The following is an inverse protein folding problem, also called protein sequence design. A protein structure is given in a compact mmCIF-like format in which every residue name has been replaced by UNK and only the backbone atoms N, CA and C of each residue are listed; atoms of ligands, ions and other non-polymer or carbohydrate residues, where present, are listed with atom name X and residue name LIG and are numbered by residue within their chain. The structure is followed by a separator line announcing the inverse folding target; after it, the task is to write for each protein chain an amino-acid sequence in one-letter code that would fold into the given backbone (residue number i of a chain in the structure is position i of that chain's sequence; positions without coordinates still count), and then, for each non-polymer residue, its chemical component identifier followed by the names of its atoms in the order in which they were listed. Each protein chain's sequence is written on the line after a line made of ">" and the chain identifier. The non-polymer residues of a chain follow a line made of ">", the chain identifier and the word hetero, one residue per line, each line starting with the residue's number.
data_IF_469364000600
#
_entry.id   IF_469364000600
#
_cell.length_a   1.000
_cell.length_b   1.000
_cell.length_c   1.000
_cell.angle_alpha   90.00
_cell.angle_beta   90.00
_cell.angle_gamma   90.00
#
_symmetry.space_group_name_H-M   'P 1'
#
loop_
_entity.id
_entity.type
_entity.pdbx_description
1 polymer ?
#
# COMPACT_ATOMS: atom_id res chain seq x y z
N UNK A 1 9.81 -64.73 7.62
CA UNK A 1 9.16 -63.23 7.38
C UNK A 1 9.68 -63.09 6.34
N UNK A 2 9.07 -62.80 4.68
CA UNK A 2 9.73 -62.69 3.63
C UNK A 2 9.54 -60.63 3.85
N UNK A 3 10.38 -60.08 3.31
CA UNK A 3 10.64 -58.76 2.78
C UNK A 3 9.54 -58.10 2.53
N UNK A 4 8.96 -56.91 2.75
CA UNK A 4 8.11 -56.56 2.05
C UNK A 4 8.12 -55.84 1.32
N UNK A 5 9.60 -55.85 0.17
CA UNK A 5 9.92 -55.27 -0.55
C UNK A 5 10.07 -56.55 -2.26
N UNK A 6 9.75 -57.52 -1.32
CA UNK A 6 9.76 -58.43 -2.81
C UNK A 6 8.55 -58.96 -3.18
N UNK A 7 6.97 -58.28 -3.17
CA UNK A 7 6.07 -57.64 -3.85
C UNK A 7 6.08 -57.58 -4.93
N UNK A 8 7.04 -56.21 -5.20
CA UNK A 8 7.51 -55.11 -5.76
C UNK A 8 8.18 -55.75 -6.90
N UNK A 9 9.22 -57.16 -6.68
CA UNK A 9 9.43 -57.31 -8.05
C UNK A 9 8.88 -58.40 -8.81
N UNK A 10 7.36 -58.57 -8.70
CA UNK A 10 6.78 -59.21 -9.54
C UNK A 10 6.19 -58.80 -10.39
N UNK A 11 6.07 -59.15 -12.17
CA UNK A 11 5.94 -58.27 -12.84
C UNK A 11 3.96 -57.60 -13.16
N UNK A 12 4.55 -56.61 -13.39
CA UNK A 12 3.16 -55.97 -13.15
C UNK A 12 1.88 -56.72 -14.26
N UNK A 13 1.26 -57.29 -14.42
CA UNK A 13 0.01 -57.90 -15.08
C UNK A 13 -1.00 -56.90 -15.12
N UNK A 14 -1.29 -56.39 -16.38
CA UNK A 14 -2.59 -55.61 -16.18
C UNK A 14 -3.82 -55.85 -16.26
N UNK A 15 -4.61 -55.49 -15.37
CA UNK A 15 -6.06 -56.18 -14.78
C UNK A 15 -6.85 -55.06 -15.58
N UNK A 16 -7.40 -55.89 -16.08
CA UNK A 16 -8.74 -54.78 -17.11
C UNK A 16 -9.67 -54.57 -16.01
N UNK A 17 -9.91 -53.31 -16.05
CA UNK A 17 -11.01 -52.22 -14.94
C UNK A 17 -12.27 -53.28 -15.06
N UNK A 18 -12.71 -53.23 -13.43
CA UNK A 18 -13.96 -53.34 -13.79
C UNK A 18 -14.93 -53.25 -13.89
N UNK A 19 -15.70 -54.24 -15.17
CA UNK A 19 -16.91 -53.63 -16.50
C UNK A 19 -17.76 -52.80 -15.96
N UNK A 20 -18.11 -53.10 -14.48
CA UNK A 20 -19.50 -52.26 -13.79
C UNK A 20 -19.26 -50.80 -13.31
N UNK A 21 -17.58 -50.59 -12.92
CA UNK A 21 -17.37 -49.30 -12.89
C UNK A 21 -17.15 -48.12 -14.20
N UNK A 22 -16.74 -49.50 -15.69
CA UNK A 22 -16.27 -48.71 -16.54
C UNK A 22 -17.82 -48.15 -17.25
N UNK A 23 -18.92 -49.31 -17.01
CA UNK A 23 -20.71 -49.10 -17.45
C UNK A 23 -20.40 -47.67 -16.51
N UNK A 24 -20.67 -47.15 -15.38
CA UNK A 24 -21.50 -46.27 -14.29
C UNK A 24 -20.46 -44.68 -14.80
N UNK A 25 -19.18 -45.19 -15.06
CA UNK A 25 -18.08 -43.63 -15.52
C UNK A 25 -18.54 -43.81 -16.59
N UNK A 26 -19.10 -44.21 -17.58
CA UNK A 26 -19.70 -43.95 -18.76
C UNK A 26 -21.34 -43.60 -19.13
N UNK A 27 -22.15 -43.68 -17.96
CA UNK A 27 -23.00 -43.16 -17.60
C UNK A 27 -23.14 -41.57 -17.27
N UNK A 28 -22.36 -41.73 -16.22
CA UNK A 28 -22.09 -40.34 -15.76
C UNK A 28 -21.87 -39.26 -16.20
N UNK A 29 -20.75 -39.59 -17.16
CA UNK A 29 -19.71 -38.31 -18.31
C UNK A 29 -20.75 -38.38 -19.25
N UNK A 30 -21.65 -39.04 -20.13
CA UNK A 30 -22.75 -38.33 -21.21
C UNK A 30 -23.82 -37.85 -20.37
N UNK A 31 -24.64 -38.47 -18.89
CA UNK A 31 -25.28 -37.30 -18.47
C UNK A 31 -24.61 -35.80 -18.40
N UNK A 32 -23.39 -35.59 -18.03
CA UNK A 32 -22.83 -34.14 -17.84
C UNK A 32 -22.26 -33.48 -19.06
N UNK A 33 -22.43 -34.45 -20.36
CA UNK A 33 -22.36 -33.43 -21.19
C UNK A 33 -23.37 -33.39 -22.28
N UNK A 34 -25.01 -34.22 -21.88
CA UNK A 34 -25.89 -33.63 -22.78
C UNK A 34 -26.95 -32.94 -22.10
N UNK A 35 -26.90 -32.82 -21.07
CA UNK A 35 -27.76 -31.10 -20.27
C UNK A 35 -27.18 -30.27 -19.85
N UNK A 36 -27.23 -29.07 -20.87
CA UNK A 36 -26.83 -27.70 -19.97
C UNK A 36 -27.79 -26.81 -19.54
N UNK A 37 -27.41 -27.07 -17.92
CA UNK A 37 -28.46 -25.60 -17.19
C UNK A 37 -29.50 -26.12 -16.42
N UNK A 38 -28.76 -26.00 -14.98
CA UNK A 38 -29.13 -25.97 -13.40
C UNK A 38 -28.32 -25.88 -12.48
N UNK A 39 -28.32 -24.19 -12.56
CA UNK A 39 -27.28 -24.19 -11.21
C UNK A 39 -27.84 -25.24 -9.48
N UNK A 40 -27.55 -25.64 -9.18
CA UNK A 40 -26.82 -26.18 -7.79
C UNK A 40 -25.98 -26.52 -7.69
N UNK A 41 -24.59 -26.14 -6.86
CA UNK A 41 -23.61 -26.14 -6.53
C UNK A 41 -23.05 -27.79 -6.15
N UNK A 42 -22.11 -28.28 -6.88
CA UNK A 42 -21.03 -29.44 -6.24
C UNK A 42 -19.54 -28.91 -6.61
N UNK A 43 -18.82 -28.85 -5.47
CA UNK A 43 -17.41 -28.64 -5.86
C UNK A 43 -16.88 -29.59 -6.12
N UNK A 44 -15.72 -29.61 -7.24
CA UNK A 44 -14.65 -30.81 -7.63
C UNK A 44 -13.75 -29.46 -7.86
N UNK A 45 -12.51 -29.33 -6.70
CA UNK A 45 -11.36 -28.91 -6.69
C UNK A 45 -10.87 -29.82 -7.81
N UNK A 46 -9.89 -29.00 -8.66
CA UNK A 46 -8.69 -29.74 -9.17
C UNK A 46 -7.55 -29.33 -7.95
N UNK A 47 -6.79 -29.70 -7.73
CA UNK A 47 -6.02 -29.26 -6.82
C UNK A 47 -5.04 -28.79 -7.88
N UNK A 48 -4.99 -27.45 -8.16
CA UNK A 48 -4.26 -26.48 -8.06
C UNK A 48 -2.78 -27.00 -7.80
N UNK A 49 -2.03 -27.13 -7.96
CA UNK A 49 -0.50 -26.65 -7.59
C UNK A 49 -0.25 -25.50 -6.48
N UNK A 50 -0.53 -25.24 -5.15
CA UNK A 50 -0.68 -24.02 -4.96
C UNK A 50 0.75 -23.66 -5.15
N UNK A 51 0.82 -22.03 -5.94
CA UNK A 51 2.01 -21.24 -6.21
C UNK A 51 2.00 -21.12 -4.23
N UNK A 52 2.82 -21.10 -3.84
CA UNK A 52 2.59 -20.67 -2.45
C UNK A 52 2.42 -19.14 -2.06
N UNK A 53 1.45 -18.62 -1.49
CA UNK A 53 0.43 -17.56 -1.23
C UNK A 53 1.38 -16.62 -0.68
N UNK A 54 1.52 -15.54 -1.43
CA UNK A 54 1.91 -14.61 -0.92
C UNK A 54 1.51 -14.24 0.72
N UNK A 55 2.82 -14.87 1.43
CA UNK A 55 2.72 -14.98 2.64
C UNK A 55 2.21 -13.44 3.15
N UNK A 56 1.06 -13.03 3.83
CA UNK A 56 0.42 -12.02 4.16
C UNK A 56 1.50 -11.44 4.78
N UNK A 57 1.54 -9.84 4.55
CA UNK A 57 2.82 -8.81 5.29
C UNK A 57 2.27 -8.84 6.70
N UNK A 58 3.22 -9.55 7.35
CA UNK A 58 2.88 -9.97 8.91
C UNK A 58 2.60 -8.79 9.18
N UNK A 59 1.66 -8.62 10.02
CA UNK A 59 0.49 -7.66 11.03
C UNK A 59 0.84 -6.85 11.98
N UNK A 60 2.39 -7.51 12.60
CA UNK A 60 2.95 -6.87 13.63
C UNK A 60 4.28 -6.01 13.41
N UNK A 61 3.75 -4.66 13.42
CA UNK A 61 4.91 -3.95 13.13
C UNK A 61 5.97 -4.49 14.28
N UNK A 62 7.61 -4.91 13.96
CA UNK A 62 7.96 -5.85 14.80
C UNK A 62 8.81 -4.29 15.68
N UNK A 63 8.21 -4.49 16.96
CA UNK A 63 9.09 -3.67 18.34
C UNK A 63 9.18 -4.22 19.54
N UNK A 64 10.21 -5.48 19.97
CA UNK A 64 10.00 -5.08 21.50
C UNK A 64 11.95 -5.27 21.73
N UNK A 65 12.16 -5.82 20.97
CA UNK A 65 13.66 -6.39 20.79
C UNK A 65 14.48 -5.01 20.59
N UNK A 66 15.50 -4.75 21.60
CA UNK A 66 16.56 -3.62 21.42
C UNK A 66 18.22 -4.23 21.23
N UNK A 67 18.74 -4.64 19.71
CA UNK A 67 20.00 -5.04 19.59
C UNK A 67 20.83 -4.18 19.97
N UNK A 68 21.75 -5.22 20.54
CA UNK A 68 23.03 -4.56 20.98
C UNK A 68 24.31 -4.95 20.30
N UNK A 69 24.78 -3.88 19.63
CA UNK A 69 25.68 -3.74 18.63
C UNK A 69 27.18 -3.99 19.62
N UNK A 70 28.15 -4.65 18.95
CA UNK A 70 29.32 -4.33 19.16
C UNK A 70 30.45 -4.06 17.89
N UNK A 71 31.03 -3.22 18.32
CA UNK A 71 31.65 -1.89 17.41
C UNK A 71 33.68 -1.66 17.92
N UNK A 72 34.33 -1.48 17.00
CA UNK A 72 35.66 -0.88 16.82
C UNK A 72 35.89 0.05 17.78
N UNK A 73 35.06 1.20 17.52
CA UNK A 73 35.28 2.52 17.72
C UNK A 73 33.55 2.86 17.89
N UNK A 74 32.92 3.23 19.14
CA UNK A 74 31.93 3.62 19.56
C UNK A 74 30.88 4.79 19.11
N UNK A 75 32.25 5.75 19.51
CA UNK A 75 31.95 7.06 18.85
C UNK A 75 31.88 7.32 17.28
N UNK A 76 33.05 6.82 16.73
CA UNK A 76 32.83 6.71 15.15
C UNK A 76 31.62 6.10 14.51
N UNK A 77 31.22 4.89 15.20
CA UNK A 77 29.77 3.93 15.13
C UNK A 77 28.52 5.40 15.55
N UNK A 78 28.33 5.60 16.46
CA UNK A 78 27.45 6.62 16.61
C UNK A 78 27.59 8.40 15.84
N UNK A 79 28.64 8.23 15.19
CA UNK A 79 28.31 9.46 14.40
C UNK A 79 28.15 9.23 13.07
N UNK A 80 28.48 7.66 12.87
CA UNK A 80 27.72 7.06 11.46
C UNK A 80 26.35 6.75 11.88
N UNK A 81 25.53 6.41 12.73
CA UNK A 81 24.20 6.24 12.86
C UNK A 81 23.72 7.44 13.02
N UNK A 82 24.41 8.45 13.42
CA UNK A 82 23.96 9.66 13.54
C UNK A 82 23.54 10.05 11.79
N UNK A 83 24.87 10.45 11.18
CA UNK A 83 24.71 10.89 9.81
C UNK A 83 23.94 9.97 9.18
N UNK A 84 24.00 8.72 8.58
CA UNK A 84 23.41 7.86 7.87
C UNK A 84 22.05 7.67 7.88
N UNK A 85 21.54 7.40 9.47
CA UNK A 85 20.07 7.25 10.26
C UNK A 85 19.35 8.50 10.90
N UNK A 86 19.78 9.57 10.87
CA UNK A 86 19.30 10.53 11.74
C UNK A 86 19.19 10.35 13.06
N UNK A 87 20.20 9.57 13.57
CA UNK A 87 20.16 8.65 15.11
C UNK A 87 20.27 9.89 15.84
N UNK A 88 19.76 9.93 17.24
CA UNK A 88 19.79 10.62 18.39
C UNK A 88 20.78 10.20 19.59
N UNK A 89 21.60 10.34 20.13
CA UNK A 89 22.48 9.96 20.84
C UNK A 89 21.31 10.08 22.35
N UNK A 90 21.19 9.10 22.70
CA UNK A 90 20.96 9.17 24.07
C UNK A 90 21.36 8.56 25.53
N UNK A 91 21.03 9.98 26.84
CA UNK A 91 22.16 9.61 28.20
C UNK A 91 23.61 9.91 28.00
N UNK A 92 23.81 9.40 28.79
CA UNK A 92 25.54 9.25 28.77
C UNK A 92 26.48 8.62 28.33
N UNK A 93 27.44 8.79 27.86
CA UNK A 93 28.69 7.98 27.47
C UNK A 93 28.67 6.67 28.93
N UNK A 94 29.05 5.67 28.82
CA UNK A 94 29.38 4.91 30.32
C UNK A 94 30.59 4.07 29.52
N UNK A 95 31.80 4.80 30.53
CA UNK A 95 33.30 4.33 30.32
C UNK A 95 33.72 3.19 31.14
N UNK A 96 34.67 2.55 30.13
CA UNK A 96 35.47 1.46 31.20
C UNK A 96 36.70 2.55 31.53
N UNK A 97 37.50 1.91 32.37
CA UNK A 97 38.51 2.11 33.18
C UNK A 97 39.47 2.88 32.41
N UNK A 98 39.42 1.93 31.35
CA UNK A 98 40.49 1.92 29.97
C UNK A 98 40.51 3.49 29.42
N UNK A 99 38.92 4.29 29.30
CA UNK A 99 38.28 5.03 28.39
C UNK A 99 37.48 4.48 27.62
N UNK A 100 37.25 3.32 26.86
CA UNK A 100 36.43 3.07 25.84
C UNK A 100 35.11 2.91 26.45
N UNK A 101 33.91 3.10 25.62
CA UNK A 101 33.00 3.14 25.53
C UNK A 101 31.98 2.14 26.26
N UNK A 102 32.04 1.57 27.39
CA UNK A 102 31.48 0.16 27.88
C UNK A 102 29.54 -0.10 26.97
N UNK A 103 28.84 1.42 26.93
CA UNK A 103 27.77 1.52 26.77
C UNK A 103 27.57 2.49 26.45
N UNK A 104 26.60 2.96 25.31
CA UNK A 104 25.80 4.37 24.36
C UNK A 104 24.71 3.92 24.28
N UNK A 105 23.88 4.69 23.93
CA UNK A 105 22.40 4.36 23.23
C UNK A 105 22.02 5.93 22.24
N UNK A 106 21.38 4.99 21.38
CA UNK A 106 21.14 5.82 19.85
C UNK A 106 19.62 5.42 19.65
N UNK A 107 18.94 6.54 19.22
CA UNK A 107 17.51 7.24 19.01
C UNK A 107 17.00 6.74 17.43
N UNK A 108 16.68 5.85 17.12
CA UNK A 108 16.52 5.59 15.23
C UNK A 108 14.87 5.66 15.04
N UNK A 109 14.35 6.71 15.00
CA UNK A 109 12.88 6.56 14.74
C UNK A 109 12.55 6.11 16.21
N UNK A 110 11.23 5.47 16.50
CA UNK A 110 11.20 5.09 17.78
C UNK A 110 11.68 3.71 18.40
N UNK A 111 12.64 3.76 18.31
CA UNK A 111 13.50 2.48 18.31
C UNK A 111 14.83 2.73 19.25
N UNK A 112 15.72 2.15 20.29
CA UNK A 112 16.80 2.14 20.73
C UNK A 112 17.71 1.34 20.15
N UNK A 113 19.17 1.68 20.35
CA UNK A 113 19.84 0.56 19.21
C UNK A 113 21.31 1.45 20.61
N UNK A 114 21.62 -0.08 20.80
CA UNK A 114 22.70 0.00 22.05
C UNK A 114 23.98 -0.05 21.09
N UNK A 115 25.07 0.15 21.61
CA UNK A 115 26.27 0.11 21.27
C UNK A 115 27.98 0.35 22.30
N UNK A 116 28.65 -0.69 22.29
CA UNK A 116 29.62 -0.60 22.97
C UNK A 116 30.75 -1.08 22.24
N UNK A 117 32.14 -0.87 22.73
CA UNK A 117 33.35 -1.32 22.17
C UNK A 117 33.33 -2.65 22.52
N UNK A 118 34.38 -3.17 21.38
CA UNK A 118 34.59 -4.25 21.83
C UNK A 118 35.41 -4.93 23.03
N UNK A 119 35.25 -5.69 23.48
CA UNK A 119 36.27 -6.44 24.98
C UNK A 119 36.37 -7.73 24.77
N UNK A 120 37.45 -7.92 23.86
CA UNK A 120 38.22 -9.11 24.03
C UNK A 120 38.48 -10.23 25.31
N UNK A 121 38.56 -9.17 26.56
CA UNK A 121 38.74 -9.95 27.58
C UNK A 121 37.47 -10.81 28.09
N UNK A 122 36.58 -10.20 27.92
CA UNK A 122 35.58 -11.51 28.01
C UNK A 122 34.73 -11.89 26.65
N UNK A 123 35.38 -11.73 25.20
CA UNK A 123 35.15 -12.38 23.91
C UNK A 123 33.64 -11.92 23.32
N UNK A 124 33.47 -10.18 23.64
CA UNK A 124 32.41 -9.74 23.00
C UNK A 124 33.04 -8.74 22.26
N UNK A 125 33.22 -9.34 20.78
CA UNK A 125 34.02 -8.72 19.57
C UNK A 125 33.26 -8.47 18.50
N UNK A 126 33.44 -7.13 17.86
CA UNK A 126 32.77 -6.90 16.78
C UNK A 126 32.63 -7.83 15.63
N UNK A 127 32.11 -7.89 14.56
CA UNK A 127 31.78 -8.77 12.98
C UNK A 127 33.27 -9.06 12.53
N UNK A 128 33.78 -7.25 12.18
CA UNK A 128 35.04 -7.62 11.50
C UNK A 128 36.24 -8.34 12.52
N UNK A 129 36.32 -8.29 13.66
CA UNK A 129 36.86 -9.29 14.42
C UNK A 129 36.67 -10.66 14.20
N UNK A 130 35.42 -10.86 14.41
CA UNK A 130 34.93 -12.41 14.00
C UNK A 130 35.30 -12.99 12.58
N UNK A 131 35.68 -12.21 12.07
CA UNK A 131 35.73 -12.82 10.22
C UNK A 131 34.48 -12.40 9.59
N UNK A 132 33.20 -12.04 9.92
CA UNK A 132 32.07 -11.37 9.37
C UNK A 132 30.98 -11.46 9.99
N UNK A 133 29.81 -10.89 9.32
CA UNK A 133 28.88 -10.70 9.61
C UNK A 133 28.08 -11.65 11.35
N UNK A 134 27.85 -10.99 12.21
CA UNK A 134 27.60 -12.05 13.67
C UNK A 134 25.90 -11.73 13.85
N UNK A 135 24.92 -11.54 12.48
CA UNK A 135 23.48 -10.88 12.52
C UNK A 135 23.88 -9.30 11.96
N UNK A 136 21.80 -9.21 11.72
CA UNK A 136 21.42 -8.36 10.73
C UNK A 136 20.86 -7.04 11.56
N UNK A 137 20.84 -6.20 11.98
CA UNK A 137 19.71 -4.98 12.31
C UNK A 137 19.28 -3.94 10.44
N UNK A 138 17.93 -4.69 10.97
CA UNK A 138 17.17 -3.91 10.14
C UNK A 138 16.40 -2.88 10.58
N UNK A 139 16.84 -1.85 9.60
CA UNK A 139 16.23 -0.14 9.61
C UNK A 139 15.52 -0.17 8.62
N UNK A 140 14.23 0.45 9.05
CA UNK A 140 13.13 1.31 7.92
C UNK A 140 13.30 2.13 8.02
N UNK A 141 13.11 3.03 6.42
CA UNK A 141 13.39 4.24 6.81
C UNK A 141 12.49 5.10 5.28
N UNK A 142 11.98 6.16 5.88
CA UNK A 142 11.23 6.83 4.61
C UNK A 142 11.38 6.84 3.46
N UNK A 143 12.95 6.64 2.98
CA UNK A 143 13.55 6.68 1.79
C UNK A 143 14.73 6.04 1.86
N UNK A 144 14.48 4.72 1.27
CA UNK A 144 15.29 3.93 1.38
C UNK A 144 16.80 4.33 0.45
N UNK A 145 16.93 4.89 -0.83
CA UNK A 145 17.70 5.62 -1.68
C UNK A 145 18.93 6.56 -1.07
N UNK A 146 18.21 7.34 -0.49
CA UNK A 146 18.81 8.75 0.19
C UNK A 146 19.36 8.18 1.60
N UNK A 147 18.56 6.53 2.48
CA UNK A 147 19.20 6.52 3.28
C UNK A 147 20.67 5.65 3.30
N UNK A 148 20.66 4.81 2.45
CA UNK A 148 21.59 4.29 1.36
C UNK A 148 22.86 5.15 1.03
N UNK A 149 22.59 6.10 0.44
CA UNK A 149 23.23 7.18 0.20
C UNK A 149 24.36 7.54 0.99
N UNK A 150 23.55 8.26 2.03
CA UNK A 150 24.01 8.55 3.57
C UNK A 150 25.10 8.15 4.36
N UNK A 151 24.59 6.41 3.82
CA UNK A 151 25.19 5.48 4.74
C UNK A 151 26.68 5.01 3.99
N UNK A 152 26.87 5.23 2.56
CA UNK A 152 27.86 5.26 2.00
C UNK A 152 29.23 6.29 2.01
N UNK A 153 28.06 7.61 2.38
CA UNK A 153 28.84 8.80 2.64
C UNK A 153 29.49 8.81 3.86
N UNK A 154 29.07 8.11 4.91
CA UNK A 154 29.22 7.75 6.08
C UNK A 154 30.67 6.59 6.11
N UNK A 155 30.81 6.47 4.99
CA UNK A 155 32.04 5.17 5.33
C UNK A 155 31.51 3.69 5.07
N UNK A 156 30.16 3.27 5.07
CA UNK A 156 29.76 2.17 4.89
C UNK A 156 30.10 1.60 3.56
N UNK A 157 30.31 0.36 3.25
CA UNK A 157 30.40 -0.90 2.51
C UNK A 157 29.23 -1.29 1.79
N UNK A 158 29.04 -1.11 0.37
CA UNK A 158 27.93 -1.96 -0.12
C UNK A 158 28.34 -3.70 -0.47
N UNK A 159 26.98 -4.33 0.29
CA UNK A 159 27.04 -5.70 0.73
C UNK A 159 25.75 -6.25 -1.03
N UNK A 160 24.67 -4.87 -0.84
CA UNK A 160 23.81 -5.26 -1.95
C UNK A 160 22.99 -4.12 -2.02
N UNK A 161 23.21 -3.94 -3.47
CA UNK A 161 22.64 -2.02 -3.75
C UNK A 161 21.09 -2.09 -3.72
N UNK A 162 20.30 -0.64 -3.25
CA UNK A 162 19.12 -0.95 -3.23
C UNK A 162 18.14 -1.26 -4.54
N UNK A 163 16.87 -1.94 -4.34
CA UNK A 163 16.61 -2.67 -5.90
C UNK A 163 14.93 -3.14 -5.25
N UNK A 164 14.02 -3.62 -6.12
CA UNK A 164 13.34 -4.12 -5.63
C UNK A 164 13.41 -5.26 -4.85
N UNK A 165 12.77 -6.00 -4.17
CA UNK A 165 12.42 -7.12 -3.23
C UNK A 165 10.91 -7.37 -3.14
N UNK A 166 10.71 -8.75 -2.51
CA UNK A 166 8.96 -8.96 -2.17
C UNK A 166 8.59 -8.67 -1.15
N UNK A 167 9.20 -7.85 0.04
CA UNK A 167 8.81 -7.54 1.16
C UNK A 167 8.98 -6.27 1.09
N UNK A 168 9.76 -5.21 0.11
CA UNK A 168 9.73 -3.49 -0.07
C UNK A 168 11.09 -3.55 -0.80
N UNK A 169 11.11 -2.18 -1.31
CA UNK A 169 12.74 -1.20 -1.76
C UNK A 169 13.63 -1.36 -0.99
N UNK A 170 14.83 -2.13 -1.27
CA UNK A 170 15.79 -2.26 0.29
C UNK A 170 17.04 -2.52 -0.39
N UNK A 171 18.13 -2.30 0.16
CA UNK A 171 19.35 -2.60 0.44
C UNK A 171 20.47 -3.23 1.06
N UNK A 172 21.92 -3.47 0.98
CA UNK A 172 21.85 -4.09 2.86
C UNK A 172 23.99 -3.14 2.67
N UNK A 173 24.53 -2.48 3.35
CA UNK A 173 25.61 -2.18 4.08
C UNK A 173 26.18 -3.06 5.26
N UNK A 174 27.58 -2.94 4.69
CA UNK A 174 28.20 -2.92 6.43
C UNK A 174 28.42 -1.47 7.07
N UNK A 175 28.59 -1.52 8.17
CA UNK A 175 29.11 -0.57 9.27
C UNK A 175 31.00 -0.79 8.88
N UNK A 176 31.44 -0.08 9.26
CA UNK A 176 33.44 -0.17 10.14
C UNK A 176 33.52 -1.12 10.87
N UNK A 177 32.16 -1.65 11.08
CA UNK A 177 32.46 -2.92 12.42
C UNK A 177 32.30 -3.93 11.74
N UNK A 178 31.56 -4.03 10.55
CA UNK A 178 31.48 -5.25 10.02
C UNK A 178 29.69 -5.63 10.35
N UNK A 179 29.21 -4.48 10.93
CA UNK A 179 27.46 -4.78 11.22
C UNK A 179 26.60 -4.76 10.06
N UNK A 180 26.38 -5.39 9.73
CA UNK A 180 25.46 -5.88 8.68
C UNK A 180 23.67 -4.98 8.57
N UNK A 181 24.21 -3.81 7.80
CA UNK A 181 22.70 -3.16 7.92
C UNK A 181 21.42 -3.61 6.99
N UNK A 182 20.21 -3.93 6.55
CA UNK A 182 19.36 -3.90 5.77
C UNK A 182 18.68 -2.22 5.90
N UNK A 183 18.89 -2.52 5.00
CA UNK A 183 17.88 -0.04 4.78
C UNK A 183 16.72 -1.06 4.03
N UNK A 184 15.51 -1.25 4.60
CA UNK A 184 14.30 -1.43 4.18
C UNK A 184 13.67 0.11 3.84
N UNK A 185 12.85 0.26 2.87
CA UNK A 185 12.09 1.36 2.77
C UNK A 185 10.65 0.80 3.44
N UNK A 186 10.36 1.59 4.85
CA UNK A 186 9.14 1.96 5.29
C UNK A 186 8.28 2.07 4.58
N UNK A 187 7.04 0.80 4.62
CA UNK A 187 5.93 1.11 4.04
C UNK A 187 4.96 1.96 4.42
N UNK A 188 4.66 3.21 4.02
CA UNK A 188 4.29 4.50 4.41
C UNK A 188 2.86 4.25 5.25
N UNK A 189 2.60 4.53 6.52
CA UNK A 189 1.39 4.40 7.06
C UNK A 189 0.21 4.99 7.12
N UNK A 190 -0.82 4.51 6.54
CA UNK A 190 -2.32 4.62 6.30
C UNK A 190 -2.64 5.30 7.58
N UNK A 191 -3.18 6.22 7.70
CA UNK A 191 -3.37 6.82 8.61
C UNK A 191 -4.98 7.44 9.01
N UNK A 192 -5.36 7.65 9.39
CA UNK A 192 -7.35 7.59 9.61
C UNK A 192 -7.75 9.23 9.17
N UNK A 193 -8.27 8.67 7.67
CA UNK A 193 -8.75 9.44 6.58
C UNK A 193 -8.14 9.64 5.07
N UNK A 194 -6.79 9.19 5.42
CA UNK A 194 -6.11 8.44 3.90
C UNK A 194 -6.83 7.91 3.45
N UNK A 195 -6.76 8.17 1.76
CA UNK A 195 -7.19 7.41 0.77
C UNK A 195 -6.25 5.99 0.39
N UNK A 196 -7.20 4.77 1.31
CA UNK A 196 -6.43 3.57 0.76
C UNK A 196 -6.79 2.69 -0.59
N UNK A 197 -7.69 3.27 -1.41
CA UNK A 197 -8.06 2.87 -2.38
C UNK A 197 -8.88 4.22 -2.97
N UNK A 198 -9.01 4.37 -4.62
CA UNK A 198 -9.93 5.29 -5.27
C UNK A 198 -10.45 4.36 -6.75
N UNK A 199 -11.67 4.40 -6.85
CA UNK A 199 -11.84 4.46 -8.37
C UNK A 199 -13.16 5.08 -8.85
N UNK A 200 -12.75 5.31 -10.26
CA UNK A 200 -13.37 6.16 -11.53
C UNK A 200 -14.96 5.47 -11.44
N UNK A 201 -15.87 5.90 -11.00
CA UNK A 201 -17.21 5.31 -11.37
C UNK A 201 -17.76 6.13 -12.77
N UNK A 202 -17.59 5.10 -13.34
CA UNK A 202 -18.36 6.02 -14.76
C UNK A 202 -19.07 4.89 -15.68
N UNK A 203 -20.15 5.47 -16.51
CA UNK A 203 -20.63 4.53 -17.39
C UNK A 203 -20.15 3.09 -17.91
N UNK A 204 -18.85 3.69 -19.14
CA UNK A 204 -18.25 2.58 -19.70
C UNK A 204 -16.72 3.16 -19.00
N UNK A 205 -15.98 1.60 -18.05
CA UNK A 205 -15.07 1.61 -17.48
C UNK A 205 -14.02 1.53 -18.76
N UNK A 206 -13.85 0.60 -19.64
CA UNK A 206 -13.05 0.54 -21.11
C UNK A 206 -12.84 2.09 -22.14
N UNK A 207 -14.06 2.05 -21.68
CA UNK A 207 -14.03 4.01 -22.16
C UNK A 207 -13.09 4.93 -21.54
N UNK A 208 -13.33 5.12 -20.51
CA UNK A 208 -12.31 6.07 -19.52
C UNK A 208 -11.01 5.09 -19.36
N UNK A 209 -10.84 3.72 -19.45
CA UNK A 209 -9.27 3.56 -19.43
C UNK A 209 -8.73 4.00 -20.45
N UNK A 210 -8.95 4.15 -21.94
CA UNK A 210 -8.79 4.33 -23.24
C UNK A 210 -8.72 6.06 -23.13
N UNK A 211 -9.70 6.80 -22.78
CA UNK A 211 -9.48 8.50 -22.55
C UNK A 211 -8.64 8.67 -21.49
N UNK A 212 -8.34 8.19 -20.39
CA UNK A 212 -6.77 8.19 -19.15
C UNK A 212 -5.88 7.63 -19.68
N UNK A 213 -5.78 6.73 -20.33
CA UNK A 213 -4.67 6.38 -20.69
C UNK A 213 -4.18 7.42 -21.77
N UNK A 214 -4.80 7.67 -22.80
CA UNK A 214 -4.07 8.77 -23.66
C UNK A 214 -3.68 9.99 -22.60
N UNK A 215 -4.69 10.73 -21.43
CA UNK A 215 -4.72 12.08 -21.11
C UNK A 215 -3.29 11.94 -20.18
N UNK A 216 -3.64 11.21 -19.19
CA UNK A 216 -2.45 10.66 -17.78
C UNK A 216 -1.48 9.56 -18.27
N UNK A 217 -1.19 8.60 -19.74
CA UNK A 217 -0.24 7.70 -19.96
C UNK A 217 -0.64 6.48 -19.28
N UNK A 218 -1.93 6.11 -18.45
CA UNK A 218 -2.52 5.07 -17.63
C UNK A 218 -2.09 3.92 -18.43
N UNK A 219 -1.50 2.79 -17.80
CA UNK A 219 -1.36 1.53 -18.68
C UNK A 219 -2.36 0.27 -17.55
N UNK A 220 -3.75 0.10 -18.13
CA UNK A 220 -4.40 -0.49 -17.47
C UNK A 220 -4.46 -2.34 -17.63
N UNK A 221 -4.86 -2.69 -16.71
CA UNK A 221 -4.96 -4.29 -16.42
C UNK A 221 -6.69 -4.52 -16.11
N UNK A 222 -7.39 -5.71 -16.56
CA UNK A 222 -8.55 -6.31 -15.84
C UNK A 222 -8.18 -6.46 -14.41
N UNK A 223 -9.02 -6.62 -13.60
CA UNK A 223 -9.00 -7.12 -11.85
C UNK A 223 -9.17 -8.31 -12.09
N UNK A 224 -9.11 -8.84 -10.94
CA UNK A 224 -9.20 -10.29 -10.76
C UNK A 224 -10.31 -10.66 -10.66
N UNK A 225 -11.29 -10.05 -10.68
CA UNK A 225 -12.51 -10.23 -10.71
C UNK A 225 -13.45 -9.98 -12.10
N UNK A 226 -12.15 -9.63 -13.02
CA UNK A 226 -12.91 -9.46 -14.67
C UNK A 226 -13.98 -8.03 -14.29
N UNK A 227 -14.62 -7.78 -13.12
CA UNK A 227 -15.57 -6.41 -13.40
C UNK A 227 -14.77 -5.44 -12.89
N UNK A 228 -13.93 -4.73 -12.85
CA UNK A 228 -12.88 -3.76 -12.67
C UNK A 228 -11.70 -3.57 -13.68
N UNK A 229 -11.36 -2.54 -13.87
CA UNK A 229 -10.03 -2.09 -14.23
C UNK A 229 -9.25 -1.54 -13.36
N UNK A 230 -7.76 -2.37 -13.38
CA UNK A 230 -6.84 -1.76 -12.33
C UNK A 230 -5.70 -0.71 -13.17
N UNK A 231 -5.18 0.17 -12.81
CA UNK A 231 -4.14 1.37 -13.33
C UNK A 231 -3.01 0.52 -12.94
N UNK A 232 -1.98 0.36 -13.47
CA UNK A 232 -0.66 -0.85 -12.94
C UNK A 232 0.49 0.19 -13.06
N UNK A 233 0.50 1.43 -13.38
CA UNK A 233 1.22 1.96 -13.62
C UNK A 233 2.00 3.43 -12.79
N UNK A 234 0.84 3.37 -11.34
CA UNK A 234 0.55 3.99 -10.67
C UNK A 234 0.88 3.30 -9.15
N UNK A 235 1.30 4.29 -8.35
CA UNK A 235 1.64 3.20 -6.66
C UNK A 235 0.30 3.33 -5.95
N UNK A 236 -0.49 4.70 -6.34
CA UNK A 236 -1.57 4.33 -5.60
C UNK A 236 -2.51 3.68 -6.56
N UNK A 237 -3.34 2.53 -5.33
CA UNK A 237 -5.01 1.63 -5.43
C UNK A 237 -5.69 2.45 -6.27
N UNK A 238 -5.71 2.80 -8.12
CA UNK A 238 -6.68 3.57 -8.64
C UNK A 238 -7.40 2.50 -9.37
N UNK A 239 -8.60 2.50 -9.26
CA UNK A 239 -9.73 1.46 -9.93
C UNK A 239 -10.18 2.19 -11.17
N UNK A 240 -11.10 1.36 -12.08
CA UNK A 240 -11.92 1.82 -13.37
C UNK A 240 -13.42 1.20 -12.99
N UNK A 241 -14.70 1.45 -12.96
CA UNK A 241 -15.41 0.53 -12.56
C UNK A 241 -17.08 1.26 -13.61
N UNK A 242 -17.64 0.14 -14.01
CA UNK A 242 -18.76 1.17 -14.93
C UNK A 242 -19.88 0.54 -13.76
N UNK A 243 -20.61 2.13 -13.61
CA UNK A 243 -21.42 1.82 -12.62
C UNK A 243 -22.53 2.83 -13.59
N UNK A 244 -24.07 2.50 -13.29
CA UNK A 244 -24.69 3.41 -12.98
C UNK A 244 -25.12 4.55 -12.41
N UNK A 245 -25.64 5.93 -13.15
CA UNK A 245 -25.63 7.07 -12.26
C UNK A 245 -24.70 8.33 -12.97
N UNK A 246 -23.90 9.09 -11.93
CA UNK A 246 -23.28 10.16 -12.83
C UNK A 246 -22.21 9.90 -12.49
N UNK A 247 -20.66 10.05 -12.78
CA UNK A 247 -19.79 9.73 -12.46
C UNK A 247 -19.00 10.76 -11.93
N UNK A 248 -18.12 10.08 -10.88
CA UNK A 248 -17.54 10.45 -10.08
C UNK A 248 -16.32 9.56 -9.43
N UNK A 249 -15.41 10.15 -8.43
CA UNK A 249 -14.70 9.25 -7.56
C UNK A 249 -15.29 8.63 -6.37
N UNK A 250 -15.48 7.43 -6.25
CA UNK A 250 -15.68 6.80 -5.26
C UNK A 250 -13.74 6.76 -4.11
N UNK A 251 -14.38 6.56 -3.14
CA UNK A 251 -13.10 6.84 -2.14
C UNK A 251 -13.15 5.74 -0.76
N UNK A 252 -11.73 5.39 -0.53
CA UNK A 252 -11.85 4.40 0.11
C UNK A 252 -11.02 5.15 1.34
N UNK A 253 -11.03 5.16 2.60
CA UNK A 253 -10.84 5.80 3.28
C UNK A 253 -10.46 4.82 4.95
N UNK A 254 -8.70 5.00 5.01
CA UNK A 254 -8.33 4.39 6.37
C UNK A 254 -8.78 5.11 7.34
N UNK A 255 -9.02 4.21 8.63
CA UNK A 255 -9.68 3.93 9.58
C UNK A 255 -9.59 3.23 10.76
N UNK A 256 -9.13 3.41 12.10
CA UNK A 256 -7.98 2.64 13.44
C UNK A 256 -8.92 0.98 13.39
N UNK A 257 -10.07 1.27 13.34
CA UNK A 257 -11.16 0.40 13.25
C UNK A 257 -12.83 0.16 13.07
N UNK A 258 -13.68 -0.28 11.93
CA UNK A 258 -14.07 -0.41 10.66
C UNK A 258 -15.77 -0.20 11.36
N UNK A 259 -15.76 -0.57 12.71
CA UNK A 259 -16.68 -1.16 13.17
C UNK A 259 -17.08 0.31 13.80
N UNK A 260 -16.07 0.76 14.59
CA UNK A 260 -16.62 2.30 14.94
C UNK A 260 -16.64 3.15 13.72
N UNK A 261 -15.92 3.11 12.86
CA UNK A 261 -16.30 4.01 11.73
C UNK A 261 -17.65 3.97 11.36
N UNK A 262 -17.79 3.04 10.87
CA UNK A 262 -19.76 2.46 10.45
C UNK A 262 -20.97 2.99 11.71
N UNK A 263 -20.48 2.90 12.99
CA UNK A 263 -21.37 3.50 13.96
C UNK A 263 -21.00 5.20 13.74
N UNK A 264 -19.97 5.50 13.42
CA UNK A 264 -20.30 7.17 13.37
C UNK A 264 -20.66 7.59 12.31
N UNK A 265 -20.77 6.63 11.22
CA UNK A 265 -21.38 7.22 9.66
C UNK A 265 -22.85 6.84 10.36
N UNK A 266 -23.19 5.74 10.93
CA UNK A 266 -24.90 6.11 10.90
C UNK A 266 -25.60 7.09 11.82
N UNK A 267 -24.56 7.25 12.75
CA UNK A 267 -24.64 8.08 13.80
C UNK A 267 -24.88 9.73 12.95
N UNK A 268 -24.03 9.72 12.29
CA UNK A 268 -23.73 11.49 11.36
C UNK A 268 -24.68 11.58 10.28
N UNK A 269 -26.10 10.27 10.03
CA UNK A 269 -27.28 10.67 9.39
C UNK A 269 -26.76 10.08 8.25
N UNK A 270 -25.25 9.23 8.04
CA UNK A 270 -25.67 8.33 6.89
C UNK A 270 -26.15 7.03 6.55
N UNK A 271 -25.78 5.89 5.73
CA UNK A 271 -25.78 4.51 6.12
C UNK A 271 -24.47 3.54 5.26
N UNK A 272 -24.43 2.81 6.33
CA UNK A 272 -23.51 2.09 6.12
C UNK A 272 -24.00 0.24 5.89
N UNK A 273 -23.05 -0.43 5.40
CA UNK A 273 -23.35 -2.17 5.52
C UNK A 273 -22.40 -2.82 6.34
N UNK A 274 -22.60 -3.85 7.26
CA UNK A 274 -21.62 -4.43 7.85
C UNK A 274 -20.32 -4.97 7.73
N UNK A 275 -19.82 -4.70 8.52
CA UNK A 275 -18.10 -5.16 8.25
C UNK A 275 -17.98 -6.17 7.36
N UNK A 276 -17.16 -5.85 6.49
CA UNK A 276 -17.31 -7.28 5.65
C UNK A 276 -15.36 -7.91 5.21
N UNK A 277 -15.28 -9.10 5.95
CA UNK A 277 -13.63 -9.21 4.88
C UNK A 277 -13.61 -9.40 3.37
N UNK A 278 -12.98 -9.00 3.07
CA UNK A 278 -12.24 -8.78 1.64
C UNK A 278 -11.08 -9.27 1.15
N UNK A 279 -10.38 -9.16 -0.42
CA UNK A 279 -9.18 -9.30 -0.30
C UNK A 279 -8.69 -8.28 -0.09
N UNK A 280 -8.88 -6.97 -0.07
CA UNK A 280 -8.38 -5.75 0.81
C UNK A 280 -8.46 -5.41 1.95
N UNK A 281 -8.95 -6.43 2.69
CA UNK A 281 -8.81 -6.21 4.45
C UNK A 281 -10.29 -6.15 4.95
N UNK A 282 -10.85 -6.00 5.88
CA UNK A 282 -12.03 -5.64 6.94
C UNK A 282 -12.41 -4.14 6.01
N UNK A 283 -13.39 -4.03 5.58
CA UNK A 283 -14.22 -3.02 4.65
C UNK A 283 -15.56 -2.95 5.13
N UNK A 284 -16.49 -1.63 4.82
CA UNK A 284 -17.78 -1.16 5.07
C UNK A 284 -17.72 -0.44 3.77
N UNK A 285 -19.12 -0.84 2.61
CA UNK A 285 -19.54 0.10 2.31
C UNK A 285 -20.41 1.54 2.55
N UNK A 286 -20.27 2.48 2.87
CA UNK A 286 -20.98 3.89 2.90
C UNK A 286 -21.58 4.71 1.96
N UNK A 287 -22.53 5.20 2.46
CA UNK A 287 -22.99 6.43 1.77
C UNK A 287 -23.32 7.55 2.87
N UNK A 288 -22.77 8.84 2.34
CA UNK A 288 -22.72 10.49 3.22
C UNK A 288 -24.28 10.76 3.50
N UNK A 289 -24.64 10.94 4.25
CA UNK A 289 -25.80 11.82 4.38
C UNK A 289 -26.03 12.96 3.28
N UNK A 290 -25.41 12.91 2.14
CA UNK A 290 -25.61 14.04 0.76
C UNK A 290 -25.80 13.07 -0.34
N UNK A 291 -25.83 11.71 -0.04
CA UNK A 291 -25.49 10.16 -0.95
C UNK A 291 -24.77 10.22 -1.73
N UNK A 292 -23.38 10.44 -1.23
CA UNK A 292 -22.67 10.10 -1.61
C UNK A 292 -21.39 8.77 -1.28
N UNK A 293 -21.54 7.99 -2.24
CA UNK A 293 -20.87 6.37 -2.06
C UNK A 293 -19.49 6.30 -2.03
N UNK A 294 -18.92 5.95 -0.57
CA UNK A 294 -17.35 5.71 -0.39
C UNK A 294 -17.43 4.43 0.57
N UNK A 295 -16.21 4.14 0.87
CA UNK A 295 -15.93 3.02 1.67
C UNK A 295 -15.06 3.19 3.03
N UNK A 296 -14.86 2.52 3.84
CA UNK A 296 -14.22 2.50 5.21
C UNK A 296 -13.57 1.41 5.28
N UNK A 297 -11.87 1.26 5.75
CA UNK A 297 -11.18 -0.09 5.60
C UNK A 297 -10.35 0.20 7.02
N UNK A 298 -10.08 -0.75 7.71
CA UNK A 298 -8.97 -1.22 8.75
C UNK A 298 -7.56 -1.20 7.49
N UNK A 299 -7.08 0.00 7.25
CA UNK A 299 -5.77 0.13 6.83
C UNK A 299 -5.17 -1.42 6.19
N UNK A 300 -5.59 -1.88 5.22
CA UNK A 300 -4.27 -2.57 4.26
C UNK A 300 -4.53 -2.26 2.98
N UNK A 301 -2.99 -1.21 2.81
CA UNK A 301 -3.00 -0.64 1.42
C UNK A 301 -1.97 -0.34 1.72
N UNK A 302 -0.78 -0.40 0.57
CA UNK A 302 0.29 0.77 0.02
C UNK A 302 -0.44 1.78 0.14
N UNK A 303 0.14 3.17 1.07
CA UNK A 303 -0.14 4.37 0.80
C UNK A 303 -0.34 4.58 -0.48
N UNK A 304 -0.64 5.46 -1.56
CA UNK A 304 -0.37 6.48 -2.46
C UNK A 304 1.09 6.82 -2.39
N UNK A 305 1.98 6.17 -2.77
CA UNK A 305 3.31 7.15 -3.00
C UNK A 305 3.22 8.25 -3.96
N UNK A 306 4.38 9.08 -3.54
CA UNK A 306 4.29 10.23 -3.75
C UNK A 306 4.03 11.05 -5.74
N UNK A 307 3.97 11.97 -5.91
CA UNK A 307 3.59 12.43 -7.22
C UNK A 307 4.17 12.29 -8.01
N UNK A 308 3.77 10.75 -8.79
CA UNK A 308 3.52 10.49 -9.96
C UNK A 308 3.09 10.84 -11.09
N UNK A 309 3.15 11.51 -12.24
CA UNK A 309 2.66 11.86 -13.53
C UNK A 309 1.00 10.90 -13.49
N UNK A 310 0.12 11.16 -13.20
CA UNK A 310 -1.22 10.45 -13.24
C UNK A 310 -1.63 9.62 -12.06
N UNK A 311 -1.21 10.46 -11.02
CA UNK A 311 -1.49 10.05 -9.40
C UNK A 311 -2.14 10.84 -8.80
N UNK A 312 -3.38 10.59 -8.15
CA UNK A 312 -4.28 11.89 -7.49
C UNK A 312 -3.51 12.72 -6.75
N UNK A 313 -3.45 13.68 -6.67
CA UNK A 313 -2.79 14.69 -5.69
C UNK A 313 -3.53 15.76 -4.65
N UNK A 314 -5.26 15.53 -5.09
CA UNK A 314 -6.39 15.85 -3.84
C UNK A 314 -7.43 15.76 -4.48
N UNK A 315 -8.01 15.36 -3.81
CA UNK A 315 -10.27 15.25 -4.17
C UNK A 315 -11.06 16.19 -3.63
N UNK A 316 -12.00 16.53 -4.26
CA UNK A 316 -12.45 17.77 -3.93
C UNK A 316 -13.90 17.45 -3.59
N UNK A 317 -14.69 17.01 -2.74
CA UNK A 317 -16.08 16.79 -2.28
C UNK A 317 -16.67 18.11 -2.39
N UNK A 318 -17.53 18.54 -3.62
CA UNK A 318 -18.28 19.66 -4.10
C UNK A 318 -19.81 19.37 -3.90
N UNK A 319 -20.37 19.64 -2.31
CA UNK A 319 -21.93 19.73 -2.22
C UNK A 319 -22.75 21.15 -2.12
N UNK A 320 -23.74 21.04 -1.72
CA UNK A 320 -24.80 22.10 -1.67
C UNK A 320 -24.37 22.43 -0.34
N UNK A 321 -24.47 21.60 0.79
CA UNK A 321 -24.18 22.19 2.16
C UNK A 321 -22.83 21.65 2.33
N UNK A 322 -21.34 22.42 2.07
CA UNK A 322 -20.78 21.91 2.49
C UNK A 322 -20.47 22.04 3.63
N UNK A 323 -21.01 22.56 5.28
CA UNK A 323 -20.69 23.16 6.24
C UNK A 323 -21.29 21.66 6.75
N UNK A 324 -22.60 21.08 6.04
CA UNK A 324 -22.81 19.63 6.42
C UNK A 324 -22.23 18.63 6.29
N UNK A 325 -21.79 19.10 4.95
CA UNK A 325 -20.22 17.71 4.27
C UNK A 325 -19.43 17.90 5.00
N UNK A 326 -18.89 18.73 5.54
CA UNK A 326 -17.69 18.89 6.64
C UNK A 326 -18.08 18.01 7.85
N UNK A 327 -19.00 18.88 8.69
CA UNK A 327 -19.86 18.16 9.88
C UNK A 327 -19.83 16.24 9.74
N UNK A 328 -20.05 16.06 8.69
CA UNK A 328 -20.30 14.26 8.77
C UNK A 328 -18.78 13.43 8.08
N UNK A 329 -18.42 14.30 7.27
CA UNK A 329 -16.86 13.35 7.34
C UNK A 329 -16.09 13.93 8.00
N UNK A 330 -16.18 15.15 9.39
CA UNK A 330 -15.29 15.09 10.69
C UNK A 330 -15.53 13.92 11.71
N UNK A 331 -16.79 13.92 11.49
CA UNK A 331 -17.64 12.53 12.90
C UNK A 331 -16.85 11.20 11.98
N UNK A 332 -17.02 10.80 11.00
CA UNK A 332 -17.34 9.95 10.18
C UNK A 332 -15.94 9.12 10.18
N UNK A 333 -14.75 9.91 10.36
CA UNK A 333 -13.20 9.93 9.75
C UNK A 333 -12.50 10.48 10.99
N UNK A 334 -13.01 10.58 11.82
CA UNK A 334 -11.95 11.51 13.20
C UNK A 334 -10.93 12.57 12.60
N UNK A 335 -11.26 13.15 11.14
CA UNK A 335 -10.21 14.06 10.82
C UNK A 335 -11.13 15.75 10.98
N UNK A 336 -9.95 16.47 10.86
CA UNK A 336 -10.35 18.33 11.42
C UNK A 336 -10.82 19.05 9.97
N UNK A 337 -11.69 19.87 9.91
CA UNK A 337 -11.60 20.75 8.88
C UNK A 337 -10.88 22.13 9.19
N UNK A 338 -10.23 23.11 8.38
CA UNK A 338 -9.85 24.24 8.72
C UNK A 338 -10.12 25.02 7.56
N UNK A 339 -10.40 26.12 7.42
CA UNK A 339 -11.31 27.16 6.27
C UNK A 339 -9.91 27.22 5.33
N UNK A 340 -10.33 27.63 4.05
CA UNK A 340 -9.61 27.49 3.26
C UNK A 340 -9.86 28.00 1.86
N UNK A 341 -9.40 28.28 0.69
CA UNK A 341 -10.00 29.08 -0.89
C UNK A 341 -11.07 28.34 -1.29
N UNK A 342 -12.09 28.94 -0.76
CA UNK A 342 -13.37 28.13 -1.33
C UNK A 342 -14.13 26.86 -0.75
N UNK A 343 -13.77 26.95 0.58
CA UNK A 343 -14.11 25.74 1.19
C UNK A 343 -13.53 25.26 2.37
N UNK A 344 -13.72 23.99 2.58
CA UNK A 344 -12.39 23.43 4.21
C UNK A 344 -11.87 22.24 3.91
N UNK A 345 -10.29 22.43 4.33
CA UNK A 345 -9.27 21.62 3.79
C UNK A 345 -9.46 20.87 5.12
N UNK A 346 -9.20 19.32 5.02
CA UNK A 346 -9.17 18.18 5.57
C UNK A 346 -8.00 17.98 6.20
N UNK A 347 -7.28 17.69 7.40
CA UNK A 347 -6.41 18.13 8.28
C UNK A 347 -6.58 16.37 9.61
N UNK A 348 -5.27 16.06 9.80
CA UNK A 348 -4.71 15.49 11.07
C UNK A 348 -3.55 16.25 11.61
N UNK A 349 -3.95 16.63 12.98
CA UNK A 349 -2.98 16.92 13.43
C UNK A 349 -2.87 18.35 12.71
N UNK A 350 -1.38 18.60 12.36
CA UNK A 350 -1.21 19.95 10.91
C UNK A 350 -0.80 19.75 9.55
N UNK A 351 -0.85 18.00 10.17
CA UNK A 351 -0.86 17.40 8.61
C UNK A 351 -2.19 17.43 7.44
N UNK A 352 -2.08 17.89 6.27
CA UNK A 352 -2.85 17.60 5.74
C UNK A 352 -2.89 16.13 5.21
N UNK A 353 -4.55 15.59 4.95
CA UNK A 353 -4.86 13.97 4.43
C UNK A 353 -4.12 13.68 3.10
N UNK A 354 -3.97 12.63 2.97
CA UNK A 354 -3.24 11.89 1.95
C UNK A 354 -4.28 10.96 0.92
N UNK A 355 -4.41 11.67 -0.53
CA UNK A 355 -4.05 13.18 -1.22
C UNK A 355 -5.11 13.97 -0.14
N UNK A 356 -4.44 15.76 -0.54
CA UNK A 356 -4.81 16.60 -0.44
C UNK A 356 -6.66 16.77 -0.11
N UNK A 357 -7.19 16.83 0.70
CA UNK A 357 -8.78 16.26 0.86
C UNK A 357 -9.85 18.04 1.32
N UNK A 358 -10.86 18.55 -0.15
CA UNK A 358 -11.35 19.53 0.18
C UNK A 358 -13.00 19.03 -0.07
N UNK A 359 -13.39 20.36 0.93
CA UNK A 359 -14.94 20.31 0.58
C UNK A 359 -15.62 21.51 -0.03
N UNK A 360 -15.45 21.80 -1.14
CA UNK A 360 -16.62 22.74 -1.92
C UNK A 360 -17.92 22.82 -2.04
N UNK A 361 -18.26 24.39 -2.14
CA UNK A 361 -19.88 24.56 -2.60
C UNK A 361 -20.18 24.00 -3.93
N UNK A 362 -21.08 23.28 -4.30
CA UNK A 362 -21.04 22.87 -5.75
C UNK A 362 -23.03 22.24 -5.71
N UNK A 363 -23.64 22.05 -6.65
CA UNK A 363 -24.54 22.54 -7.07
C UNK A 363 -25.11 20.64 -6.77
N UNK A 364 -24.60 20.02 -6.82
CA UNK A 364 -24.63 18.46 -6.67
C UNK A 364 -23.60 17.72 -5.86
N UNK A 365 -23.84 16.54 -5.33
CA UNK A 365 -22.58 16.51 -4.33
C UNK A 365 -21.71 15.23 -5.49
N UNK A 366 -19.97 15.39 -5.17
CA UNK A 366 -19.42 14.67 -5.62
C UNK A 366 -18.17 15.07 -5.42
N UNK A 367 -17.31 13.91 -5.61
CA UNK A 367 -16.22 13.99 -5.53
C UNK A 367 -15.05 14.01 -7.06
N UNK A 368 -14.36 14.90 -7.20
CA UNK A 368 -13.62 15.71 -8.29
C UNK A 368 -12.31 15.17 -7.64
N UNK A 369 -11.57 14.08 -8.65
CA UNK A 369 -9.87 13.98 -8.61
C UNK A 369 -9.34 14.88 -9.14
N UNK A 370 -8.04 15.68 -8.55
CA UNK A 370 -7.43 16.09 -9.29
C UNK A 370 -5.80 15.47 -9.75
N UNK A 371 -5.62 14.86 -10.67
CA UNK A 371 -4.22 14.12 -11.15
C UNK A 371 -3.12 15.07 -11.30
N UNK A 372 -1.98 14.52 -11.29
CA UNK A 372 -0.73 15.21 -11.89
C UNK A 372 -0.42 15.34 -12.78
N UNK A 373 0.28 16.24 -13.86
CA UNK A 373 1.16 15.97 -15.09
C UNK A 373 1.80 16.38 -15.25
N UNK A 374 2.88 16.53 -16.38
CA UNK A 374 4.36 16.85 -16.19
C UNK A 374 4.32 18.61 -16.84
N UNK A 375 3.44 18.25 -17.60
CA UNK A 375 2.71 19.48 -18.91
C UNK A 375 1.39 19.60 -19.12
N UNK A 376 0.77 20.63 -18.24
CA UNK A 376 -0.53 21.32 -18.42
C UNK A 376 -1.01 21.31 -20.39
N UNK A 377 -0.47 21.92 -20.74
CA UNK A 377 -0.54 22.09 -22.30
C UNK A 377 -0.85 20.87 -22.95
N UNK A 378 -0.21 20.04 -23.12
CA UNK A 378 -0.25 18.89 -23.70
C UNK A 378 -0.96 17.83 -22.87
N UNK A 379 -1.39 17.75 -21.91
CA UNK A 379 -2.41 17.23 -21.20
C UNK A 379 -3.73 17.55 -21.46
N UNK A 380 -4.38 18.94 -21.22
CA UNK A 380 -5.32 19.93 -21.99
C UNK A 380 -5.82 19.29 -23.27
N UNK A 381 -4.64 19.89 -24.13
CA UNK A 381 -4.69 19.36 -25.86
C UNK A 381 -5.01 17.60 -26.12
N UNK A 382 -4.88 16.68 -24.96
CA UNK A 382 -5.22 15.32 -25.26
C UNK A 382 -6.13 15.50 -24.88
N UNK A 383 -6.58 15.90 -23.76
CA UNK A 383 -8.11 16.49 -22.77
C UNK A 383 -9.02 16.35 -24.57
N UNK A 384 -9.04 17.23 -25.10
CA UNK A 384 -9.62 17.75 -26.15
C UNK A 384 -9.52 16.60 -27.22
N UNK A 385 -7.91 16.39 -27.74
CA UNK A 385 -8.58 14.80 -28.53
C UNK A 385 -9.00 14.09 -28.18
N UNK A 386 -9.02 13.63 -26.80
CA UNK A 386 -9.99 12.39 -26.72
C UNK A 386 -11.60 12.48 -26.55
N UNK A 387 -11.93 13.62 -26.69
CA UNK A 387 -13.37 13.88 -26.68
C UNK A 387 -14.11 14.70 -25.60
N UNK A 388 -12.96 14.68 -24.61
CA UNK A 388 -13.26 15.65 -23.31
C UNK A 388 -13.34 17.27 -23.53
N UNK A 389 -13.52 18.01 -22.15
CA UNK A 389 -13.45 18.95 -22.31
C UNK A 389 -13.18 19.93 -21.36
N UNK A 390 -12.41 21.37 -21.64
CA UNK A 390 -11.43 21.90 -20.67
C UNK A 390 -12.29 23.39 -20.53
N UNK A 391 -12.62 22.79 -19.13
CA UNK A 391 -13.89 24.07 -18.84
C UNK A 391 -12.87 25.44 -17.88
N UNK A 392 -11.83 25.02 -17.64
CA UNK A 392 -10.97 26.16 -17.08
C UNK A 392 -9.78 26.23 -17.14
N UNK A 393 -8.70 27.15 -17.10
CA UNK A 393 -7.21 27.02 -17.21
C UNK A 393 -7.26 27.83 -16.95
N UNK A 394 -6.13 27.92 -15.56
CA UNK A 394 -5.46 28.63 -14.94
C UNK A 394 -3.69 28.39 -15.35
N UNK A 395 -2.94 29.57 -14.47
CA UNK A 395 -1.38 28.99 -14.19
C UNK A 395 -0.83 27.92 -14.16
N UNK A 396 -1.23 27.17 -13.30
CA UNK A 396 -0.88 25.71 -12.66
C UNK A 396 -1.72 24.90 -12.51
N UNK A 397 -3.08 24.83 -13.22
CA UNK A 397 -4.34 24.07 -13.51
C UNK A 397 -5.31 23.82 -14.19
N UNK A 398 -5.94 22.89 -14.46
CA UNK A 398 -7.27 22.81 -15.50
C UNK A 398 -8.02 22.19 -14.58
N UNK A 399 -9.66 22.34 -15.16
CA UNK A 399 -10.80 21.78 -15.07
C UNK A 399 -11.43 21.45 -16.01
N UNK A 400 -11.17 20.33 -15.97
CA UNK A 400 -12.13 19.19 -17.13
C UNK A 400 -12.96 18.76 -16.84
N UNK A 401 -13.94 17.84 -18.03
CA UNK A 401 -14.68 17.25 -18.39
C UNK A 401 -14.11 15.81 -19.16
N UNK A 402 -14.50 14.54 -18.55
CA UNK A 402 -13.97 13.35 -19.79
C UNK A 402 -15.57 13.31 -21.10
N UNK A 403 -14.62 12.21 -21.77
CA UNK A 403 -16.15 12.39 -22.99
C UNK A 403 -17.29 11.73 -22.41
N UNK A 404 -17.44 11.43 -20.97
CA UNK A 404 -18.58 10.66 -20.12
C UNK A 404 -19.26 11.18 -19.30
N UNK A 405 -18.43 12.70 -18.89
CA UNK A 405 -19.02 13.42 -17.77
C UNK A 405 -18.54 13.60 -16.51
N UNK A 406 -17.09 13.01 -16.34
CA UNK A 406 -16.73 12.83 -15.22
C UNK A 406 -15.78 14.35 -15.40
N UNK A 407 -16.19 14.93 -14.17
CA UNK A 407 -15.37 15.93 -13.76
C UNK A 407 -14.14 15.78 -13.26
N UNK A 408 -12.98 16.29 -13.67
CA UNK A 408 -11.47 15.99 -12.76
C UNK A 408 -10.71 17.27 -13.07
N UNK A 409 -9.84 16.99 -12.29
CA UNK A 409 -8.77 18.48 -12.08
C UNK A 409 -7.54 18.03 -12.56
N UNK A 410 -6.51 19.03 -13.82
CA UNK A 410 -5.24 18.88 -13.82
C UNK A 410 -4.21 19.41 -13.01
N UNK A 411 -3.38 19.36 -12.40
CA UNK A 411 -1.95 20.15 -11.62
C UNK A 411 -0.88 19.57 -11.98
N UNK A 412 -0.03 20.85 -12.21
CA UNK A 412 1.49 20.49 -12.47
C UNK A 412 2.31 20.46 -10.78
N UNK A 413 3.02 19.63 -10.75
CA UNK A 413 4.04 19.90 -9.63
C UNK A 413 4.32 20.88 -8.69
#
# INVERSE_FOLDING_TARGET
>A
MTSPFDELRAPIVPVDPDPAFAAALRARLERAVLEPGSETAMTTAVPTRAVPDVLPSSTVRPRTLTPYLRVRDSRAAVAFYVAAFRAVPQGPEHLREDGRIAHVEVVIGDSVLMIADSNPEIDLLSPAERGGPTGSVRIEVPDADAAFSRALAAGATVERPVGPEPYGRGGVVLDDSGNRIMIVQAEPVLEAGDLTHASLRVPDAERAARFFGAVLGWATQRDHDGAGIRVANLPSHLGIWSAAGRPTLFCCYAVPDVATAVAAVRAAGGTAQEPARTPYGLLADCVDDQGVPFAVNEAVGDPAAGPAPGAITSVELRAPDPIRARAFYSAALGVHHRPGSGGWRAHRGDAPLRPASAITEGPVATVVPRFLVVDLEAATAAVVAAGGQVEALRETGAECVDDQGLAFGLTTA
#
